data_IF_823861647237
#
_entry.id   IF_823861647237
#
_cell.length_a   1.000
_cell.length_b   1.000
_cell.length_c   1.000
_cell.angle_alpha   90.00
_cell.angle_beta   90.00
_cell.angle_gamma   90.00
#
_symmetry.space_group_name_H-M   'P 1'
#
loop_
_entity.id
_entity.type
_entity.pdbx_description
1 polymer ?
#
# COMPACT_ATOMS: atom_id res chain seq x y z
N UNK A 1 -15.51 -3.05 -9.04
CA UNK A 1 -15.71 -2.05 -7.73
C UNK A 1 -14.81 -2.14 -6.32
N UNK A 2 -15.39 -3.68 -5.79
CA UNK A 2 -15.20 -3.99 -4.47
C UNK A 2 -13.44 -3.75 -3.91
N UNK A 3 -12.85 -4.09 -4.79
CA UNK A 3 -11.19 -3.95 -4.22
C UNK A 3 -10.44 -3.15 -3.67
N UNK A 4 -10.61 -1.68 -3.83
CA UNK A 4 -10.43 -0.84 -3.68
C UNK A 4 -10.24 -0.64 -1.69
N UNK A 5 -11.65 -0.13 -1.55
CA UNK A 5 -11.55 0.11 -0.19
C UNK A 5 -12.03 -1.01 0.92
N UNK A 6 -10.97 -1.98 0.81
CA UNK A 6 -10.75 -3.30 1.38
C UNK A 6 -9.03 -3.06 1.49
N UNK A 7 -8.29 -2.47 0.37
CA UNK A 7 -7.12 -2.15 0.85
C UNK A 7 -6.61 -0.69 1.17
N UNK A 8 -8.16 0.08 1.91
CA UNK A 8 -7.61 1.26 2.27
C UNK A 8 -7.72 1.14 3.59
N UNK A 9 -8.62 0.61 4.00
CA UNK A 9 -9.09 -0.29 5.67
C UNK A 9 -7.78 -0.69 6.06
N UNK A 10 -7.09 -1.70 4.98
CA UNK A 10 -6.29 -2.24 5.74
C UNK A 10 -4.64 -1.58 5.49
N UNK A 11 -4.30 -0.76 5.04
CA UNK A 11 -3.34 0.15 4.68
C UNK A 11 -3.47 1.34 6.28
N UNK A 12 -4.44 2.05 6.38
CA UNK A 12 -5.00 2.51 8.04
C UNK A 12 -4.95 1.73 9.19
N UNK A 13 -5.05 0.85 9.65
CA UNK A 13 -4.65 0.10 10.17
C UNK A 13 -3.47 -0.63 10.42
N UNK A 14 -2.68 -1.05 9.38
CA UNK A 14 -1.57 -1.08 9.35
C UNK A 14 -0.54 -0.06 9.41
N UNK A 15 -1.16 1.34 8.91
CA UNK A 15 -0.48 2.35 9.09
C UNK A 15 -1.01 3.45 9.90
N UNK A 16 -1.31 3.60 10.86
CA UNK A 16 -2.23 4.64 11.29
C UNK A 16 -1.09 5.81 11.40
N UNK A 17 -0.11 6.05 10.79
CA UNK A 17 0.64 7.52 10.94
C UNK A 17 0.84 8.19 9.42
N UNK A 18 0.09 6.80 8.55
CA UNK A 18 0.26 7.31 7.35
C UNK A 18 1.69 6.99 6.79
N UNK A 19 2.37 5.84 6.83
CA UNK A 19 3.20 5.45 6.52
C UNK A 19 3.14 4.04 6.61
N UNK A 20 3.69 3.45 5.38
CA UNK A 20 3.81 1.64 4.84
C UNK A 20 5.01 1.22 4.53
N UNK A 21 5.56 0.05 4.46
CA UNK A 21 6.81 -0.57 4.20
C UNK A 21 6.18 -1.28 2.97
N UNK A 22 7.34 -1.08 2.25
CA UNK A 22 6.60 -1.27 0.35
C UNK A 22 7.09 -3.07 0.21
N UNK A 23 7.48 -3.52 1.84
CA UNK A 23 7.09 -5.02 1.91
C UNK A 23 5.39 -5.61 1.99
N UNK A 24 5.08 -4.65 2.70
CA UNK A 24 3.64 -4.97 2.88
C UNK A 24 2.52 -4.15 1.90
N UNK A 25 3.46 -3.53 0.96
CA UNK A 25 2.38 -2.69 0.10
C UNK A 25 2.30 -4.06 -0.84
N UNK A 26 3.55 -4.29 -1.19
CA UNK A 26 4.06 -5.76 -2.39
C UNK A 26 3.38 -7.39 -1.63
N UNK A 27 3.19 -7.56 -0.69
CA UNK A 27 2.36 -8.09 -0.47
C UNK A 27 0.86 -8.11 0.05
N UNK A 28 0.71 -7.28 0.49
CA UNK A 28 -1.37 -6.62 -0.08
C UNK A 28 -1.08 -6.82 -1.30
N UNK A 29 -0.51 -5.93 -2.33
CA UNK A 29 -1.14 -6.34 -4.04
C UNK A 29 -0.98 -7.53 -4.12
N UNK A 30 0.09 -8.68 -4.00
CA UNK A 30 0.14 -9.95 -4.60
C UNK A 30 -1.00 -10.77 -3.63
N UNK A 31 -1.56 -10.88 -2.51
CA UNK A 31 -2.71 -11.30 -1.59
C UNK A 31 -4.06 -10.73 -2.74
N UNK A 32 -4.33 -9.52 -2.64
CA UNK A 32 -5.47 -9.39 -3.71
C UNK A 32 -5.58 -8.69 -4.99
N UNK A 33 -4.34 -9.67 -5.57
CA UNK A 33 -4.31 -9.63 -7.11
C UNK A 33 -4.22 -7.99 -7.67
N UNK A 34 -3.35 -7.12 -6.83
CA UNK A 34 -3.47 -5.44 -7.67
C UNK A 34 -2.27 -5.46 -8.38
N UNK A 35 -2.32 -4.65 -9.22
CA UNK A 35 -0.92 -4.09 -9.38
C UNK A 35 0.04 -2.99 -8.41
N UNK A 36 1.32 -3.15 -8.45
CA UNK A 36 2.62 -2.49 -7.61
C UNK A 36 1.76 -0.44 -8.03
N UNK A 37 1.69 -0.42 -8.87
CA UNK A 37 1.16 0.42 -9.76
C UNK A 37 0.18 1.11 -9.26
N UNK A 38 -0.78 0.28 -9.11
CA UNK A 38 -2.39 0.33 -8.76
C UNK A 38 -2.26 1.07 -7.25
N UNK A 39 -1.57 -0.02 -6.70
CA UNK A 39 -1.11 0.27 -4.95
C UNK A 39 -0.89 1.32 -4.44
N UNK A 40 0.59 1.55 -5.44
CA UNK A 40 0.93 2.70 -4.74
C UNK A 40 0.19 4.56 -5.05
N UNK A 41 -0.65 4.11 -6.22
CA UNK A 41 -1.62 5.52 -6.62
C UNK A 41 -2.73 5.35 -5.49
N UNK A 42 -3.11 4.39 -4.79
CA UNK A 42 -3.85 4.39 -3.89
C UNK A 42 -3.23 4.92 -2.44
N UNK A 43 -2.34 4.21 -2.14
CA UNK A 43 -1.74 4.76 -1.16
C UNK A 43 -1.15 6.20 -1.35
N UNK A 44 -0.86 7.01 -2.14
CA UNK A 44 -1.18 8.22 -2.66
C UNK A 44 -2.26 9.14 -2.37
N UNK A 45 -3.23 8.56 -2.93
CA UNK A 45 -3.90 9.33 -2.90
C UNK A 45 -4.88 9.31 -1.37
N UNK A 46 -4.62 8.36 -0.49
CA UNK A 46 -5.03 8.64 0.92
C UNK A 46 -3.79 9.01 1.62
N UNK A 47 -2.71 9.73 0.97
CA UNK A 47 -1.69 10.17 1.71
C UNK A 47 -1.06 9.42 2.37
N UNK A 48 -0.81 7.88 2.65
CA UNK A 48 0.11 6.87 2.77
C UNK A 48 1.48 7.17 2.05
N UNK A 49 2.38 7.16 2.85
CA UNK A 49 3.89 7.07 2.48
C UNK A 49 4.46 6.05 2.56
N UNK A 50 4.75 5.07 1.17
CA UNK A 50 5.69 4.40 1.14
C UNK A 50 7.03 4.73 1.78
N UNK A 51 7.89 3.91 2.39
CA UNK A 51 8.88 4.16 3.42
C UNK A 51 9.55 3.13 3.36
N UNK A 52 10.68 2.50 3.24
CA UNK A 52 11.06 0.89 3.68
C UNK A 52 11.32 0.31 2.07
N UNK A 53 11.61 0.35 1.12
CA UNK A 53 11.94 -0.44 0.16
C UNK A 53 13.11 -1.00 0.17
N UNK A 54 13.08 -1.92 0.62
CA UNK A 54 14.13 -2.82 0.57
C UNK A 54 14.66 -3.66 -0.36
N UNK A 55 14.70 -2.86 -1.83
CA UNK A 55 15.28 -2.90 -2.91
C UNK A 55 15.99 -1.93 -3.16
N UNK A 56 16.24 -0.98 -2.00
CA UNK A 56 17.24 0.03 -2.25
C UNK A 56 16.37 1.10 -3.38
N UNK A 57 15.14 1.21 -4.20
CA UNK A 57 14.77 1.68 -5.32
C UNK A 57 14.17 3.11 -4.69
N UNK A 58 14.47 3.47 -3.51
CA UNK A 58 14.22 4.99 -2.64
C UNK A 58 14.83 5.53 -1.64
#
# INVERSE_FOLDING_TARGET
>A
MAKKEQVIEQLKKACPDGKMSCTDARQFAGEKGIPLSDMGKLCDEVGIKIHSCELGCF
#
